data_IF_075432332785
#
_entry.id   IF_075432332785
#
_cell.length_a   1.000
_cell.length_b   1.000
_cell.length_c   1.000
_cell.angle_alpha   90.00
_cell.angle_beta   90.00
_cell.angle_gamma   90.00
#
_symmetry.space_group_name_H-M   'P 1'
#
loop_
_entity.id
_entity.type
_entity.pdbx_description
1 polymer ?
#
# COMPACT_ATOMS: atom_id res chain seq x y z
N UNK A 1 7.10 -12.63 -9.28
CA UNK A 1 7.36 -12.44 -10.58
C UNK A 1 9.10 -11.37 -10.51
N UNK A 2 9.86 -11.96 -9.26
CA UNK A 2 11.49 -10.89 -9.23
C UNK A 2 12.23 -11.65 -9.08
N UNK A 3 12.25 -12.70 -8.92
CA UNK A 3 13.38 -13.73 -8.47
C UNK A 3 14.18 -14.28 -9.45
N UNK A 4 14.48 -13.58 -10.66
CA UNK A 4 15.27 -13.98 -11.42
C UNK A 4 16.18 -12.50 -12.69
N UNK A 5 15.78 -11.35 -12.17
CA UNK A 5 16.72 -10.42 -12.61
C UNK A 5 16.96 -9.32 -11.17
N UNK A 6 18.22 -9.42 -11.18
CA UNK A 6 19.07 -8.81 -9.73
C UNK A 6 18.43 -7.18 -9.98
N UNK A 7 18.54 -6.46 -11.01
CA UNK A 7 17.64 -5.12 -11.13
C UNK A 7 15.96 -5.15 -10.13
N UNK A 8 15.40 -6.21 -10.64
CA UNK A 8 13.55 -6.09 -10.05
C UNK A 8 14.07 -6.26 -8.39
N UNK A 9 15.29 -6.30 -7.44
CA UNK A 9 15.10 -6.40 -6.35
C UNK A 9 15.78 -5.11 -6.12
N UNK A 10 16.70 -4.45 -6.82
CA UNK A 10 16.72 -2.58 -6.85
C UNK A 10 15.16 -2.23 -6.80
N UNK A 11 14.99 -2.27 -7.68
CA UNK A 11 13.17 -1.98 -8.21
C UNK A 11 12.69 -1.62 -6.78
N UNK A 12 12.63 -2.90 -5.56
CA UNK A 12 11.47 -3.06 -4.79
C UNK A 12 12.21 -2.16 -3.96
N UNK A 13 12.91 -1.71 -3.55
CA UNK A 13 13.48 -0.35 -2.85
C UNK A 13 13.67 0.95 -3.33
N UNK A 14 14.01 1.03 -4.92
CA UNK A 14 13.62 2.24 -5.64
C UNK A 14 12.89 3.13 -5.46
N UNK A 15 11.62 2.36 -6.03
CA UNK A 15 10.64 2.71 -6.21
C UNK A 15 10.04 3.28 -4.91
N UNK A 16 9.78 2.81 -3.71
CA UNK A 16 9.17 3.64 -2.46
C UNK A 16 9.92 4.32 -2.28
N UNK A 17 11.26 4.77 -2.30
CA UNK A 17 12.43 5.41 -2.05
C UNK A 17 12.20 7.00 -2.82
N UNK A 18 12.01 6.51 -4.40
CA UNK A 18 11.59 7.63 -5.17
C UNK A 18 10.74 8.47 -4.78
N UNK A 19 9.21 7.33 -4.75
CA UNK A 19 7.88 8.11 -4.46
C UNK A 19 8.02 9.34 -2.63
N UNK A 20 9.20 8.15 -2.28
CA UNK A 20 9.67 9.29 -0.70
C UNK A 20 10.37 10.58 -0.88
N UNK A 21 11.11 10.62 -2.13
CA UNK A 21 12.15 11.57 -2.38
C UNK A 21 10.81 12.39 -2.83
N UNK A 22 9.99 12.49 -3.95
CA UNK A 22 8.88 13.21 -4.57
C UNK A 22 8.27 13.33 -3.79
N UNK A 23 7.37 13.19 -2.75
CA UNK A 23 6.80 13.57 -1.71
C UNK A 23 7.62 14.25 -0.79
N UNK A 24 8.95 14.22 -0.23
CA UNK A 24 9.32 15.12 0.65
C UNK A 24 9.59 16.19 -0.37
N UNK A 25 10.15 16.18 -1.67
CA UNK A 25 10.25 17.40 -2.61
C UNK A 25 8.98 18.72 -2.53
N UNK A 26 8.13 17.82 -2.88
CA UNK A 26 6.83 18.61 -2.97
C UNK A 26 6.48 19.05 -1.99
N UNK A 27 5.75 18.19 -0.60
CA UNK A 27 5.28 18.40 0.92
C UNK A 27 6.28 18.93 1.55
N UNK A 28 7.79 19.43 1.46
CA UNK A 28 8.93 19.47 2.79
C UNK A 28 9.22 20.71 1.72
N UNK A 29 9.81 20.99 0.80
CA UNK A 29 10.39 21.90 0.04
C UNK A 29 9.65 22.85 -1.00
N UNK A 30 8.65 22.32 -1.94
CA UNK A 30 7.81 23.21 -3.02
C UNK A 30 6.59 23.83 -1.84
N UNK A 31 6.04 23.15 -0.38
CA UNK A 31 4.83 23.38 0.05
C UNK A 31 5.29 24.36 1.42
N UNK A 32 6.41 24.22 1.86
CA UNK A 32 7.06 25.37 2.75
C UNK A 32 5.67 25.58 4.25
N UNK A 33 5.27 24.46 4.41
CA UNK A 33 3.74 24.75 5.21
C UNK A 33 3.84 24.91 6.41
N UNK A 34 4.85 26.62 6.96
CA UNK A 34 4.20 26.98 8.20
C UNK A 34 2.89 27.47 8.31
N UNK A 35 2.29 27.18 7.28
CA UNK A 35 0.90 27.09 7.68
C UNK A 35 0.09 25.85 9.23
N UNK A 36 0.42 26.56 10.19
CA UNK A 36 -0.39 25.92 10.98
C UNK A 36 -0.50 24.66 11.65
N UNK A 37 -0.22 23.92 11.14
CA UNK A 37 -0.15 22.25 11.52
C UNK A 37 1.62 21.68 10.92
N UNK A 38 2.41 21.84 12.50
CA UNK A 38 3.59 21.40 12.64
C UNK A 38 3.69 19.99 11.61
N UNK A 39 3.32 19.22 11.49
CA UNK A 39 3.14 17.86 11.84
C UNK A 39 2.27 17.40 10.26
N UNK A 40 1.68 18.29 9.10
CA UNK A 40 1.26 17.64 8.14
C UNK A 40 1.82 16.98 6.91
N UNK A 41 2.71 17.22 6.83
CA UNK A 41 3.92 16.21 5.78
C UNK A 41 3.88 15.05 6.31
N UNK A 42 5.05 14.59 7.10
CA UNK A 42 4.33 13.65 7.77
C UNK A 42 3.38 12.51 7.81
N UNK A 43 2.11 13.41 8.52
CA UNK A 43 0.86 12.84 8.13
C UNK A 43 0.58 11.96 6.81
N UNK A 44 0.00 13.02 5.78
CA UNK A 44 -0.36 12.68 4.93
C UNK A 44 0.45 12.03 4.06
N UNK A 45 1.71 12.15 4.25
CA UNK A 45 3.47 10.86 3.78
C UNK A 45 2.79 9.19 4.28
N UNK A 46 2.63 9.34 5.90
CA UNK A 46 2.19 8.17 6.55
C UNK A 46 0.98 7.57 6.13
N UNK A 47 -0.13 8.05 5.51
CA UNK A 47 -1.73 7.97 5.53
C UNK A 47 -1.34 7.66 3.93
N UNK A 48 -0.78 7.93 3.06
CA UNK A 48 -0.79 7.62 1.36
C UNK A 48 -0.05 6.22 1.21
N UNK A 49 1.15 6.23 2.03
CA UNK A 49 1.67 4.55 2.51
C UNK A 49 1.05 3.46 2.52
N UNK A 50 0.25 3.73 3.40
CA UNK A 50 -0.93 3.05 4.27
C UNK A 50 -1.80 2.92 3.48
N UNK A 51 -2.28 3.63 2.72
CA UNK A 51 -3.33 3.76 1.62
C UNK A 51 -2.52 2.48 0.17
N UNK A 52 -1.63 2.87 -0.08
CA UNK A 52 -1.00 2.29 -1.10
C UNK A 52 -1.05 0.84 -1.25
N UNK A 53 -0.34 0.24 0.08
CA UNK A 53 -0.91 -0.73 0.61
C UNK A 53 -1.80 -1.62 0.54
N UNK A 54 -2.86 -0.89 0.79
CA UNK A 54 -4.28 -1.32 0.81
C UNK A 54 -4.87 -1.14 -0.29
N UNK A 55 -4.39 -0.42 -1.46
CA UNK A 55 -5.12 -0.12 -2.87
C UNK A 55 -4.69 -1.28 -3.71
N UNK A 56 -2.80 -1.53 -3.45
CA UNK A 56 -2.28 -2.24 -3.96
C UNK A 56 -2.48 -3.82 -3.16
N UNK A 57 -2.62 -4.07 -2.44
CA UNK A 57 -3.30 -5.77 -2.57
C UNK A 57 -4.61 -5.78 -2.50
N UNK A 58 -5.31 -4.83 -2.56
CA UNK A 58 -7.15 -4.99 -3.04
C UNK A 58 -6.61 -5.22 -4.94
N UNK A 59 -6.05 -4.22 -5.39
CA UNK A 59 -6.16 -4.80 -6.88
C UNK A 59 -5.23 -5.95 -7.01
N UNK A 60 -4.43 -6.20 -6.53
CA UNK A 60 -3.33 -7.71 -6.62
C UNK A 60 -4.52 -8.88 -6.28
N UNK A 61 -5.54 -8.60 -5.55
CA UNK A 61 -6.38 -9.70 -5.33
C UNK A 61 -7.48 -10.23 -6.25
N UNK A 62 -7.65 -8.82 -6.63
CA UNK A 62 -8.58 -9.22 -7.72
C UNK A 62 -8.41 -9.30 -9.02
N UNK A 63 -6.93 -9.04 -9.56
CA UNK A 63 -6.05 -9.96 -10.65
C UNK A 63 -5.59 -10.86 -10.74
N UNK A 64 -5.84 -11.70 -8.89
CA UNK A 64 -5.02 -12.54 -8.58
C UNK A 64 -5.27 -14.32 -9.62
N UNK A 65 -6.54 -14.43 -9.85
CA UNK A 65 -7.09 -15.21 -10.77
C UNK A 65 -7.30 -15.49 -12.15
N UNK A 66 -7.09 -14.38 -12.81
CA UNK A 66 -6.94 -13.97 -14.13
C UNK A 66 -5.98 -13.31 -14.58
N UNK A 67 -4.85 -13.21 -13.66
CA UNK A 67 -3.46 -13.00 -14.19
C UNK A 67 -2.93 -14.83 -14.18
N UNK A 68 -3.39 -15.75 -13.37
CA UNK A 68 -2.50 -16.87 -13.15
C UNK A 68 -3.06 -17.89 -14.22
N UNK A 69 -4.35 -17.58 -14.56
CA UNK A 69 -4.98 -18.60 -15.40
C UNK A 69 -4.35 -19.85 -15.68
N UNK A 70 -3.03 -19.54 -16.52
CA UNK A 70 -2.60 -20.88 -16.90
C UNK A 70 -1.38 -21.71 -15.79
N UNK A 71 -1.34 -20.77 -15.24
CA UNK A 71 -1.17 -21.44 -13.70
C UNK A 71 -2.34 -22.81 -13.36
N UNK A 72 -3.17 -22.22 -13.04
CA UNK A 72 -4.39 -22.50 -12.81
C UNK A 72 -5.01 -23.78 -13.19
N UNK A 73 -5.03 -23.25 -14.78
CA UNK A 73 -5.19 -24.92 -15.61
C UNK A 73 -4.14 -26.00 -15.51
N UNK A 74 -2.69 -25.42 -15.39
CA UNK A 74 -1.65 -26.65 -15.58
C UNK A 74 -1.34 -26.80 -13.75
N UNK A 75 -1.91 -27.05 -12.96
CA UNK A 75 -1.72 -27.88 -12.18
C UNK A 75 -2.71 -27.70 -10.57
N UNK A 76 -2.91 -28.35 -10.20
CA UNK A 76 -4.27 -28.55 -9.12
C UNK A 76 -3.92 -28.25 -8.32
N UNK A 77 -4.34 -26.83 -7.71
CA UNK A 77 -3.95 -26.28 -6.14
C UNK A 77 -5.05 -25.72 -5.65
N UNK A 78 -5.04 -25.44 -4.29
CA UNK A 78 -6.28 -24.74 -3.49
C UNK A 78 -5.87 -22.78 -4.41
N UNK A 79 -6.74 -22.45 -5.08
CA UNK A 79 -6.91 -20.85 -5.44
C UNK A 79 -7.33 -19.82 -4.92
N UNK A 80 -7.29 -20.22 -3.42
CA UNK A 80 -6.87 -19.20 -2.50
C UNK A 80 -5.90 -18.83 -2.41
N UNK A 81 -4.37 -19.87 -2.49
CA UNK A 81 -3.28 -19.78 -2.52
C UNK A 81 -2.70 -18.40 -3.14
N UNK A 82 -2.90 -18.15 -4.43
CA UNK A 82 -2.25 -17.28 -5.41
C UNK A 82 -3.12 -15.72 -4.50
N UNK A 83 -4.11 -15.53 -4.52
CA UNK A 83 -4.63 -14.22 -3.39
C UNK A 83 -3.65 -13.94 -2.17
N UNK A 84 -3.39 -14.90 -1.15
CA UNK A 84 -2.67 -14.97 -0.15
C UNK A 84 -1.06 -14.67 -0.45
N UNK A 85 -0.40 -15.70 -1.98
CA UNK A 85 0.87 -15.54 -1.86
C UNK A 85 1.07 -13.74 -2.82
N UNK A 86 0.11 -12.97 -3.38
CA UNK A 86 0.06 -12.01 -3.75
C UNK A 86 -0.26 -10.80 -2.48
N UNK A 87 -1.09 -11.26 -1.51
CA UNK A 87 -1.44 -10.41 -0.42
C UNK A 87 0.76 -10.22 0.77
N UNK A 88 1.34 -11.22 0.74
CA UNK A 88 2.24 -11.66 1.05
C UNK A 88 3.48 -10.61 0.79
N UNK A 89 3.42 -10.99 -0.76
CA UNK A 89 4.27 -10.13 -1.81
C UNK A 89 3.98 -8.39 -1.49
N UNK A 90 2.67 -7.97 -1.34
CA UNK A 90 2.34 -6.54 -0.95
C UNK A 90 2.16 -6.00 0.72
N UNK A 91 2.39 -7.40 1.49
CA UNK A 91 3.23 -7.23 2.97
C UNK A 91 4.59 -6.92 2.62
N UNK A 92 5.78 -7.75 1.96
CA UNK A 92 6.75 -7.47 1.97
C UNK A 92 7.29 -6.05 1.49
N UNK A 93 6.35 -5.45 -0.13
CA UNK A 93 6.84 -4.39 -0.34
C UNK A 93 6.00 -3.28 0.69
N UNK A 94 5.15 -3.38 1.67
CA UNK A 94 4.86 -2.41 2.36
C UNK A 94 6.26 -2.22 3.18
N UNK A 95 6.92 -3.29 3.86
CA UNK A 95 8.10 -3.45 4.89
C UNK A 95 8.68 -2.41 4.39
N UNK A 96 8.83 -3.19 2.67
CA UNK A 96 9.99 -1.49 2.27
C UNK A 96 10.10 0.02 2.39
N UNK A 97 8.47 0.00 2.21
CA UNK A 97 7.92 1.38 2.13
C UNK A 97 7.85 1.93 3.94
N UNK A 98 7.86 1.17 4.67
CA UNK A 98 7.98 1.99 5.75
C UNK A 98 9.52 1.79 6.06
N UNK A 99 10.48 1.50 5.89
CA UNK A 99 11.82 1.88 5.65
C UNK A 99 12.26 3.53 4.97
N UNK A 100 11.05 3.15 4.06
CA UNK A 100 11.56 4.56 3.88
C UNK A 100 11.08 5.55 4.37
N UNK A 101 9.74 5.60 4.93
CA UNK A 101 9.03 5.88 5.73
C UNK A 101 9.36 6.69 7.23
N UNK A 102 10.46 5.69 7.47
CA UNK A 102 11.30 5.98 8.75
C UNK A 102 11.74 6.94 8.13
N UNK A 103 12.89 6.99 7.08
CA UNK A 103 14.19 7.71 7.20
C UNK A 103 13.89 9.07 6.99
N UNK A 104 12.61 9.57 6.27
CA UNK A 104 11.48 10.81 5.94
C UNK A 104 11.07 11.30 7.36
N UNK A 105 11.45 10.87 8.11
CA UNK A 105 10.62 11.06 10.08
C UNK A 105 11.26 11.70 10.58
N UNK A 106 12.46 10.82 10.25
CA UNK A 106 14.03 11.61 10.69
C UNK A 106 14.63 12.53 10.54
N UNK A 107 14.11 12.96 8.78
CA UNK A 107 15.16 14.02 8.29
C UNK A 107 13.98 15.39 8.53
N UNK A 108 12.61 14.87 9.46
CA UNK A 108 11.69 15.91 9.64
C UNK A 108 12.09 16.12 11.23
N UNK A 109 13.04 15.57 11.53
CA UNK A 109 13.69 15.65 13.28
C UNK A 109 12.12 14.84 14.12
N UNK A 110 11.29 14.08 13.99
CA UNK A 110 10.60 13.21 14.31
C UNK A 110 10.72 12.04 14.94
N UNK A 111 11.37 12.09 16.19
CA UNK A 111 12.16 10.80 16.86
C UNK A 111 11.16 9.60 17.27
N UNK A 112 11.63 8.44 17.17
CA UNK A 112 10.61 7.32 17.60
C UNK A 112 9.92 7.35 18.72
N UNK A 113 8.60 7.64 18.88
CA UNK A 113 8.20 7.60 20.13
C UNK A 113 8.04 6.15 20.60
N UNK A 114 7.44 5.80 21.81
CA UNK A 114 6.76 4.75 22.08
C UNK A 114 5.91 3.96 21.35
N UNK A 115 5.03 5.13 21.57
CA UNK A 115 3.61 5.20 20.02
C UNK A 115 3.83 4.54 18.96
N UNK A 116 5.02 4.86 18.31
CA UNK A 116 5.29 3.75 16.88
C UNK A 116 5.15 2.19 17.21
N UNK A 117 5.23 1.53 18.57
CA UNK A 117 4.82 0.16 18.67
C UNK A 117 3.61 0.04 18.48
N UNK A 118 2.33 0.84 18.63
CA UNK A 118 1.07 1.11 18.11
C UNK A 118 1.08 0.60 16.78
N UNK A 119 1.66 1.18 15.96
CA UNK A 119 1.93 1.15 14.21
C UNK A 119 1.63 -0.71 14.21
N UNK A 120 2.67 -1.38 14.78
CA UNK A 120 2.47 -2.69 14.58
C UNK A 120 1.44 -3.58 14.91
N UNK A 121 0.85 -3.53 15.72
CA UNK A 121 -0.71 -4.02 15.74
C UNK A 121 -1.47 -3.54 14.40
N UNK A 122 -1.74 -1.93 14.57
CA UNK A 122 -2.46 -1.65 13.63
C UNK A 122 -1.67 -1.68 12.23
N UNK A 123 -1.04 -2.50 11.85
CA UNK A 123 -0.32 -2.71 10.18
C UNK A 123 -0.74 -4.34 10.07
N UNK A 124 -0.96 -4.82 11.05
CA UNK A 124 -1.02 -6.14 11.35
C UNK A 124 -2.31 -6.50 10.70
N UNK A 125 -3.73 -5.78 11.73
CA UNK A 125 -4.69 -5.63 11.44
C UNK A 125 -5.07 -5.55 10.46
N UNK A 126 -4.39 -4.36 9.65
CA UNK A 126 -4.78 -4.05 8.10
C UNK A 126 -4.32 -4.87 7.15
N UNK A 127 -2.58 -5.63 7.49
CA UNK A 127 -2.85 -6.59 6.63
C UNK A 127 -3.86 -7.56 6.81
N UNK A 128 -3.89 -8.34 7.72
CA UNK A 128 -4.98 -9.43 7.74
C UNK A 128 -6.14 -8.53 7.50
N UNK A 129 -6.92 -7.38 7.29
CA UNK A 129 -8.11 -7.00 6.56
C UNK A 129 -8.25 -6.97 5.10
N UNK A 130 -6.63 -6.55 4.59
CA UNK A 130 -6.28 -6.39 3.35
C UNK A 130 -6.47 -8.07 2.56
N UNK A 131 -5.81 -8.51 3.36
CA UNK A 131 -5.42 -9.99 3.18
C UNK A 131 -7.01 -10.73 2.52
N UNK A 132 -7.94 -10.37 3.36
CA UNK A 132 -9.36 -10.91 3.47
C UNK A 132 -9.51 -10.28 2.47
N UNK A 133 -9.88 -9.22 2.48
CA UNK A 133 -10.64 -8.46 1.26
C UNK A 133 -10.17 -8.83 -0.03
N UNK A 134 -9.09 -9.03 -0.33
CA UNK A 134 -8.12 -9.41 -1.77
C UNK A 134 -8.71 -10.74 -1.77
N UNK A 135 -9.42 -11.96 -0.67
CA UNK A 135 -9.85 -13.12 -0.94
C UNK A 135 -11.22 -12.81 -1.08
N UNK A 136 -12.26 -11.93 -1.05
CA UNK A 136 -13.44 -11.81 -1.50
C UNK A 136 -13.31 -11.10 -2.90
N UNK A 137 -12.29 -10.78 -3.37
CA UNK A 137 -12.38 -9.31 -4.58
C UNK A 137 -11.98 -10.82 -5.53
N UNK A 138 -11.07 -11.76 -4.98
CA UNK A 138 -10.19 -13.13 -6.14
C UNK A 138 -11.98 -13.40 -5.90
N UNK A 139 -12.60 -13.66 -5.35
CA UNK A 139 -13.59 -14.77 -5.77
C UNK A 139 -14.79 -13.59 -6.51
N UNK A 140 -15.06 -12.73 -6.23
CA UNK A 140 -16.12 -11.77 -7.22
C UNK A 140 -15.66 -11.57 -8.75
N UNK A 141 -14.42 -11.07 -8.72
CA UNK A 141 -13.80 -11.30 -9.77
C UNK A 141 -13.92 -12.35 -10.67
N UNK A 142 -13.62 -13.33 -10.27
CA UNK A 142 -13.52 -14.83 -10.74
C UNK A 142 -15.07 -15.11 -11.48
N UNK A 143 -16.03 -14.81 -10.96
CA UNK A 143 -17.76 -14.88 -11.62
C UNK A 143 -17.84 -13.57 -12.22
N UNK A 144 -17.30 -12.13 -12.17
CA UNK A 144 -17.57 -11.43 -12.83
C UNK A 144 -16.42 -10.23 -13.59
N UNK A 145 -15.77 -10.75 -14.55
CA UNK A 145 -14.25 -10.19 -14.91
C UNK A 145 -14.52 -8.30 -14.87
N UNK A 146 -15.32 -7.89 -15.34
CA UNK A 146 -15.94 -6.27 -14.90
C UNK A 146 -14.94 -5.92 -13.65
N UNK A 147 -15.35 -6.16 -12.69
CA UNK A 147 -15.31 -6.01 -11.00
C UNK A 147 -13.32 -5.40 -11.22
N UNK A 148 -12.40 -6.02 -12.31
CA UNK A 148 -11.44 -6.15 -12.32
C UNK A 148 -11.03 -4.44 -12.76
N UNK A 149 -11.78 -4.05 -13.65
CA UNK A 149 -11.76 -2.71 -13.86
C UNK A 149 -12.11 -1.52 -13.25
N UNK A 150 -13.53 -2.21 -12.69
CA UNK A 150 -14.18 -0.87 -11.57
C UNK A 150 -13.55 -0.73 -10.15
N UNK A 151 -12.51 -1.38 -9.70
CA UNK A 151 -11.58 -2.06 -8.71
C UNK A 151 -10.68 -0.36 -8.96
N UNK A 152 -9.72 -0.51 -9.75
CA UNK A 152 -9.21 0.83 -9.04
C UNK A 152 -10.09 2.24 -8.86
N UNK A 153 -11.25 2.68 -9.49
CA UNK A 153 -11.79 3.89 -9.40
C UNK A 153 -12.55 3.63 -8.10
N UNK A 154 -12.93 2.78 -7.78
CA UNK A 154 -13.41 2.30 -6.34
C UNK A 154 -13.28 2.83 -5.35
N UNK A 155 -11.54 2.01 -5.11
CA UNK A 155 -10.58 2.48 -4.55
C UNK A 155 -10.19 4.20 -4.56
N UNK A 156 -10.10 4.59 -5.74
CA UNK A 156 -9.62 6.28 -6.16
C UNK A 156 -10.73 6.88 -5.25
N UNK A 157 -11.94 6.60 -5.28
CA UNK A 157 -13.04 7.39 -4.46
C UNK A 157 -12.96 7.06 -2.99
N UNK A 158 -12.33 5.91 -2.33
CA UNK A 158 -12.69 5.71 -0.91
C UNK A 158 -11.37 6.13 -0.46
N UNK A 159 -10.18 6.30 -1.45
CA UNK A 159 -8.99 6.42 -0.82
C UNK A 159 -9.30 8.32 -0.49
N UNK A 160 -10.30 8.96 -1.54
CA UNK A 160 -10.43 10.69 -0.98
C UNK A 160 -11.58 10.80 -0.36
N UNK A 161 -12.76 9.81 0.30
CA UNK A 161 -13.78 9.32 1.30
C UNK A 161 -13.18 9.02 2.89
N UNK A 162 -11.82 8.22 2.97
CA UNK A 162 -11.40 7.79 4.03
C UNK A 162 -10.43 8.48 4.82
N UNK A 163 -10.46 10.13 4.59
CA UNK A 163 -9.76 11.17 5.21
C UNK A 163 -8.56 11.17 5.13
N UNK A 164 -7.34 10.24 4.64
CA UNK A 164 -5.86 10.08 4.11
C UNK A 164 -5.37 11.43 3.57
N UNK A 165 -6.32 11.86 2.97
CA UNK A 165 -5.49 13.46 2.47
C UNK A 165 -6.05 14.62 3.57
N UNK A 166 -6.80 14.25 4.44
CA UNK A 166 -7.42 15.63 5.11
C UNK A 166 -7.25 15.08 6.78
N UNK A 167 -7.12 16.43 7.44
CA UNK A 167 -6.75 16.17 8.89
C UNK A 167 -8.43 16.27 9.01
N UNK A 168 -8.93 15.33 10.10
CA UNK A 168 -10.32 15.34 10.54
C UNK A 168 -10.40 16.66 11.70
N UNK A 169 -9.35 17.56 11.76
CA UNK A 169 -9.32 18.67 12.88
C UNK A 169 -9.85 19.69 12.32
N UNK A 170 -10.74 20.04 10.42
CA UNK A 170 -11.64 20.84 10.02
C UNK A 170 -13.10 20.54 9.79
N UNK A 171 -13.30 19.53 10.76
CA UNK A 171 -14.94 19.00 11.03
C UNK A 171 -15.31 19.63 12.25
#
# INVERSE_FOLDING_TARGET
QYSQAKLGQIWQIMTPLLNATVYYFIFGVLMNTKHGVEDFVPFLVTGVFIWTFTSSSITAGTRAISGNIGLVRALHFPRASLPVALALQQLQQLLFSLGALTLILLAFGQYPRPTWLLAVPALALQALFNTGLSMAMARLTAKTPDIAQLTPFVLRTWMYSSGVMWSLDHL
#
